data_IF_621918464069
#
_entry.id   IF_621918464069
#
_cell.length_a   1.000
_cell.length_b   1.000
_cell.length_c   1.000
_cell.angle_alpha   90.00
_cell.angle_beta   90.00
_cell.angle_gamma   90.00
#
_symmetry.space_group_name_H-M   'P 1'
#
loop_
_entity.id
_entity.type
_entity.pdbx_description
1 polymer ?
#
# COMPACT_ATOMS: atom_id res chain seq x y z
N UNK A 1 8.74 -1.22 -9.14
CA UNK A 1 8.91 -2.02 -8.04
C UNK A 1 7.21 -3.17 -7.27
N UNK A 2 7.42 -4.57 -8.27
CA UNK A 2 6.44 -5.60 -7.88
C UNK A 2 5.73 -5.45 -6.91
N UNK A 3 6.81 -5.90 -5.93
CA UNK A 3 6.64 -6.20 -4.56
C UNK A 3 5.23 -5.48 -3.87
N UNK A 4 6.13 -4.17 -3.91
CA UNK A 4 4.94 -2.40 -3.53
C UNK A 4 3.73 -2.46 -3.78
N UNK A 5 3.37 -3.17 -5.16
CA UNK A 5 2.10 -2.73 -6.21
C UNK A 5 1.17 -4.09 -5.60
N UNK A 6 1.55 -4.98 -5.04
CA UNK A 6 0.32 -6.02 -4.69
C UNK A 6 -0.17 -6.22 -3.87
N UNK A 7 -1.58 -6.63 -3.99
CA UNK A 7 -2.79 -6.73 -3.46
C UNK A 7 -2.63 -7.54 -1.80
N UNK A 8 -1.44 -7.63 -1.42
CA UNK A 8 -1.08 -8.90 -0.68
C UNK A 8 -0.17 -8.86 0.54
N UNK A 9 -0.71 -8.62 1.78
CA UNK A 9 -0.06 -8.82 3.19
C UNK A 9 1.07 -9.58 3.46
N UNK A 10 0.71 -10.57 2.78
CA UNK A 10 2.19 -11.52 2.90
C UNK A 10 3.36 -10.70 2.13
N UNK A 11 3.16 -10.81 0.55
CA UNK A 11 4.11 -9.72 -0.07
C UNK A 11 4.76 -8.51 0.45
N UNK A 12 4.12 -7.71 1.58
CA UNK A 12 4.63 -6.84 2.33
C UNK A 12 5.45 -7.28 3.13
N UNK A 13 4.72 -8.23 4.05
CA UNK A 13 6.09 -9.03 4.81
C UNK A 13 7.00 -9.39 4.59
N UNK A 14 7.26 -9.78 3.19
CA UNK A 14 8.56 -10.38 2.33
C UNK A 14 9.09 -9.10 1.88
N UNK A 15 9.00 -8.10 1.60
CA UNK A 15 9.17 -6.59 0.87
C UNK A 15 9.84 -6.23 1.71
N UNK A 16 8.98 -6.02 2.75
CA UNK A 16 9.83 -5.40 4.19
C UNK A 16 11.01 -5.79 4.33
N UNK A 17 11.59 -6.87 4.41
CA UNK A 17 12.97 -7.88 4.67
C UNK A 17 13.83 -7.45 3.61
N UNK A 18 13.35 -7.52 2.52
CA UNK A 18 14.29 -7.10 1.01
C UNK A 18 14.65 -5.76 1.49
N UNK A 19 13.67 -4.83 1.48
CA UNK A 19 14.50 -3.35 1.76
C UNK A 19 15.01 -3.26 2.93
N UNK A 20 15.10 -4.21 3.96
CA UNK A 20 15.70 -3.27 5.00
C UNK A 20 16.98 -3.45 4.76
N UNK A 21 17.41 -4.15 3.40
CA UNK A 21 18.78 -4.33 3.29
C UNK A 21 19.67 -2.50 3.15
N UNK A 22 21.00 -2.42 3.50
CA UNK A 22 21.71 -0.97 3.10
C UNK A 22 21.61 -0.50 1.94
N UNK A 23 20.85 0.77 1.70
CA UNK A 23 21.05 1.66 0.64
C UNK A 23 19.46 1.66 -0.06
N UNK A 24 18.92 0.74 0.85
CA UNK A 24 17.51 0.82 0.21
C UNK A 24 16.44 0.84 1.41
N UNK A 25 16.85 2.63 2.04
CA UNK A 25 16.01 2.66 3.15
C UNK A 25 15.28 3.91 2.37
N UNK A 26 15.28 4.79 1.43
CA UNK A 26 13.87 5.27 0.86
C UNK A 26 12.80 3.86 -0.06
N UNK A 27 13.22 2.94 -0.41
CA UNK A 27 12.18 2.38 -0.82
C UNK A 27 11.33 1.44 0.36
N UNK A 28 12.49 1.35 1.43
CA UNK A 28 12.01 0.51 2.97
C UNK A 28 10.79 1.80 3.67
N UNK A 29 11.35 3.18 3.69
CA UNK A 29 9.99 4.25 3.54
C UNK A 29 8.79 4.31 2.99
N UNK A 30 9.04 3.95 1.85
CA UNK A 30 7.96 3.75 0.89
C UNK A 30 6.53 2.11 1.24
N UNK A 31 7.78 1.63 1.50
CA UNK A 31 7.40 -0.14 1.67
C UNK A 31 6.28 -0.45 2.49
N UNK A 32 7.10 0.89 3.62
CA UNK A 32 6.13 0.59 5.12
C UNK A 32 4.77 1.51 4.76
N UNK A 33 4.56 2.37 4.06
CA UNK A 33 3.57 2.77 3.89
C UNK A 33 2.25 2.23 3.33
N UNK A 34 3.35 1.54 1.47
CA UNK A 34 2.08 0.32 1.13
C UNK A 34 1.33 -0.61 2.23
N UNK A 35 2.64 -1.37 3.00
CA UNK A 35 2.26 -1.79 4.06
C UNK A 35 1.02 -1.56 4.99
N UNK A 36 0.95 -0.59 5.45
CA UNK A 36 0.27 0.51 5.96
C UNK A 36 -1.27 0.20 5.60
N UNK A 37 -1.52 0.47 4.21
CA UNK A 37 -2.68 0.73 3.51
C UNK A 37 -3.15 -0.64 3.35
N UNK A 38 -2.46 -1.69 3.30
CA UNK A 38 -2.79 -3.09 2.82
C UNK A 38 -3.18 -3.71 4.10
N UNK A 39 -2.42 -3.85 5.25
CA UNK A 39 -3.07 -3.85 7.04
C UNK A 39 -4.39 -3.22 7.11
N UNK A 40 -4.62 -1.94 6.24
CA UNK A 40 -5.63 -1.61 7.45
C UNK A 40 -6.91 -1.34 5.97
N UNK A 41 -6.72 -1.71 5.00
CA UNK A 41 -7.82 -2.16 3.54
C UNK A 41 -7.78 -3.20 3.18
N UNK A 42 -7.13 -4.51 3.25
CA UNK A 42 -6.72 -5.21 2.34
C UNK A 42 -5.85 -5.06 0.88
N UNK A 43 -6.15 -3.82 0.71
CA UNK A 43 -6.64 -3.45 -0.94
C UNK A 43 -6.10 -2.25 -1.17
N UNK A 44 -5.83 -1.72 -2.33
CA UNK A 44 -5.57 -0.23 -2.73
C UNK A 44 -6.84 0.41 -2.83
N UNK A 45 -7.48 1.74 -2.01
CA UNK A 45 -8.47 2.25 -2.20
C UNK A 45 -8.45 2.94 -3.30
N UNK A 46 -7.31 3.54 -3.62
CA UNK A 46 -7.60 4.43 -4.58
C UNK A 46 -7.55 3.39 -6.60
N UNK A 47 -7.28 2.27 -6.25
CA UNK A 47 -7.45 1.40 -7.68
C UNK A 47 -9.44 0.98 -7.58
N UNK A 48 -9.97 1.68 -6.92
CA UNK A 48 -11.45 0.70 -6.83
C UNK A 48 -12.37 1.13 -7.91
N UNK A 49 -12.06 2.61 -8.54
CA UNK A 49 -12.85 3.39 -9.35
C UNK A 49 -12.32 2.60 -10.52
N UNK A 50 -10.92 1.89 -10.77
CA UNK A 50 -10.34 1.78 -11.70
C UNK A 50 -10.76 0.20 -12.18
N UNK A 51 -11.43 -0.70 -11.11
CA UNK A 51 -11.23 -2.15 -10.58
C UNK A 51 -12.75 -2.16 -11.10
N UNK A 52 -13.89 -1.13 -10.44
CA UNK A 52 -15.11 -1.53 -10.91
C UNK A 52 -15.51 -1.73 -9.19
N UNK A 53 -14.59 -1.57 -8.14
CA UNK A 53 -15.36 -1.92 -6.71
C UNK A 53 -16.09 -0.67 -5.90
N UNK A 54 -16.97 -0.61 -5.60
CA UNK A 54 -17.40 -0.23 -4.32
C UNK A 54 -16.66 0.47 -3.60
N UNK A 55 -15.93 1.10 -3.07
CA UNK A 55 -15.52 1.99 -1.81
C UNK A 55 -16.02 2.46 -0.56
N UNK A 56 -15.94 1.25 0.81
CA UNK A 56 -16.65 2.06 1.98
C UNK A 56 -16.45 3.65 2.45
N UNK A 57 -16.87 3.27 3.03
CA UNK A 57 -17.06 4.56 3.79
C UNK A 57 -15.34 5.02 4.25
N UNK A 58 -14.45 4.70 5.32
CA UNK A 58 -12.87 4.51 5.83
C UNK A 58 -12.34 5.07 4.30
N UNK A 59 -12.53 3.93 3.43
CA UNK A 59 -11.79 4.06 2.45
C UNK A 59 -11.95 5.67 1.34
N UNK A 60 -13.29 6.16 1.41
CA UNK A 60 -13.79 7.36 1.34
C UNK A 60 -12.82 8.49 1.98
N UNK A 61 -13.10 8.30 3.31
CA UNK A 61 -12.41 9.40 4.11
C UNK A 61 -10.79 9.16 3.94
N UNK A 62 -10.29 8.42 3.81
CA UNK A 62 -8.59 8.15 3.61
C UNK A 62 -8.35 8.60 1.95
N UNK A 63 -9.15 8.16 0.86
CA UNK A 63 -8.79 9.13 -0.45
C UNK A 63 -9.13 10.55 0.19
N UNK A 64 -9.74 11.47 0.77
CA UNK A 64 -9.50 13.00 0.73
C UNK A 64 -8.19 13.02 1.75
N UNK A 65 -7.51 11.79 2.18
CA UNK A 65 -6.42 12.91 2.85
C UNK A 65 -4.84 12.90 2.02
N UNK A 66 -3.96 13.29 2.05
CA UNK A 66 -2.47 13.01 1.30
C UNK A 66 -1.76 11.78 1.92
N UNK A 67 -1.49 11.19 0.90
CA UNK A 67 -0.72 9.90 1.23
C UNK A 67 -1.82 8.81 1.14
N UNK A 68 -2.59 9.23 0.27
CA UNK A 68 -4.01 8.32 -0.21
C UNK A 68 -3.71 7.63 -1.60
N UNK A 69 -2.75 7.76 -2.58
CA UNK A 69 -1.83 7.58 -3.59
C UNK A 69 -0.74 7.67 -3.69
N UNK A 70 0.12 6.70 -4.83
CA UNK A 70 1.59 6.48 -4.50
C UNK A 70 1.60 5.59 -5.53
#
# INVERSE_FOLDING_TARGET
MPMMHSESLKVHEQAVLLFSEPGLENNLAFEIKHKKIIEQFGRYPHRNKILGRESTKEEIEFLKGPGSSF
#
